data_IF_524052535462
#
_entry.id   IF_524052535462
#
_cell.length_a   1.000
_cell.length_b   1.000
_cell.length_c   1.000
_cell.angle_alpha   90.00
_cell.angle_beta   90.00
_cell.angle_gamma   90.00
#
_symmetry.space_group_name_H-M   'P 1'
#
loop_
_entity.id
_entity.type
_entity.pdbx_description
1 polymer ?
#
# COMPACT_ATOMS: atom_id res chain seq x y z
N UNK A 1 -17.57 -8.38 6.64
CA UNK A 1 -16.82 -7.04 6.62
C UNK A 1 -17.21 -5.63 7.22
N UNK A 2 -15.46 -4.99 7.31
CA UNK A 2 -16.14 -4.10 7.70
C UNK A 2 -17.06 -2.79 7.79
N UNK A 3 -18.17 -2.59 8.78
CA UNK A 3 -19.13 -1.32 8.56
C UNK A 3 -18.11 -0.32 8.90
N UNK A 4 -18.06 0.43 7.88
CA UNK A 4 -17.56 1.75 8.08
C UNK A 4 -18.16 2.45 9.14
N UNK A 5 -19.67 2.85 9.16
CA UNK A 5 -20.52 3.56 9.93
C UNK A 5 -20.16 2.98 11.51
N UNK A 6 -19.91 1.92 11.50
CA UNK A 6 -19.67 1.25 13.26
C UNK A 6 -18.54 1.36 13.63
N UNK A 7 -17.64 1.16 12.81
CA UNK A 7 -16.33 1.49 13.05
C UNK A 7 -15.62 2.63 13.22
N UNK A 8 -16.33 3.83 12.32
CA UNK A 8 -16.14 5.34 12.92
C UNK A 8 -16.53 5.29 13.92
N UNK A 9 -17.70 4.79 14.58
CA UNK A 9 -18.28 5.32 16.04
C UNK A 9 -16.68 5.15 17.30
N UNK A 10 -15.99 4.09 17.26
CA UNK A 10 -15.22 3.71 17.78
C UNK A 10 -13.50 4.03 17.81
N UNK A 11 -13.14 4.83 16.35
CA UNK A 11 -12.28 5.07 15.95
C UNK A 11 -11.87 6.07 15.01
N UNK A 12 -11.30 6.76 14.59
CA UNK A 12 -11.03 7.68 13.52
C UNK A 12 -10.39 7.00 12.24
N UNK A 13 -10.83 8.07 11.19
CA UNK A 13 -9.85 7.65 9.61
C UNK A 13 -8.61 8.06 10.29
N UNK A 14 -8.02 9.06 10.62
CA UNK A 14 -6.56 9.04 10.97
C UNK A 14 -6.11 7.96 12.23
N UNK A 15 -6.62 7.85 13.19
CA UNK A 15 -6.12 6.43 14.08
C UNK A 15 -5.89 5.45 13.54
N UNK A 16 -6.82 5.06 12.02
CA UNK A 16 -6.73 3.70 11.71
C UNK A 16 -5.62 3.59 10.59
N UNK A 17 -5.07 5.23 10.10
CA UNK A 17 -4.38 5.27 9.13
C UNK A 17 -2.55 5.33 9.95
N UNK A 18 -3.02 5.81 11.38
CA UNK A 18 -1.48 5.33 12.23
C UNK A 18 -1.45 4.27 12.44
N UNK A 19 -2.67 3.29 12.81
CA UNK A 19 -2.05 1.93 13.61
C UNK A 19 -1.73 1.26 11.67
N UNK A 20 -2.28 1.77 10.70
CA UNK A 20 -2.20 1.14 9.70
C UNK A 20 -0.41 1.01 9.46
N UNK A 21 -0.50 2.13 9.33
CA UNK A 21 1.79 2.32 9.34
C UNK A 21 2.18 1.48 10.44
N UNK A 22 1.94 1.52 11.74
CA UNK A 22 2.48 0.39 12.52
C UNK A 22 2.59 -0.69 12.36
N UNK A 23 1.36 -1.33 11.57
CA UNK A 23 1.81 -2.72 11.11
C UNK A 23 2.78 -2.76 10.09
N UNK A 24 2.56 -1.73 9.06
CA UNK A 24 3.75 -1.61 8.03
C UNK A 24 5.22 -1.46 8.27
N UNK A 25 5.40 -0.75 9.69
CA UNK A 25 6.76 -0.67 10.52
C UNK A 25 7.11 -2.02 11.58
N UNK A 26 6.32 -2.62 11.61
CA UNK A 26 6.38 -4.05 12.52
C UNK A 26 6.42 -5.01 11.76
N UNK A 27 5.92 -4.65 10.41
CA UNK A 27 6.34 -6.07 9.56
C UNK A 27 7.76 -5.77 8.68
N UNK A 28 8.28 -4.14 8.55
CA UNK A 28 9.53 -4.20 7.84
C UNK A 28 10.62 -4.78 8.85
N UNK A 29 10.55 -4.03 10.44
CA UNK A 29 11.25 -4.15 11.21
C UNK A 29 11.44 -5.58 12.48
N UNK A 30 9.99 -6.18 11.66
CA UNK A 30 10.57 -7.82 12.67
C UNK A 30 10.13 -8.34 12.28
N UNK A 31 8.70 -8.56 11.26
CA UNK A 31 8.17 -9.89 10.54
C UNK A 31 9.03 -10.53 9.75
N UNK A 32 9.26 -9.30 8.97
CA UNK A 32 10.22 -9.65 7.69
C UNK A 32 11.81 -10.53 7.99
N UNK A 33 12.20 -9.89 8.99
CA UNK A 33 13.51 -10.36 9.57
C UNK A 33 13.24 -11.92 10.11
N UNK A 34 12.36 -11.70 10.78
CA UNK A 34 12.50 -12.74 11.78
C UNK A 34 11.51 -14.01 10.66
N UNK A 35 10.95 -13.71 9.98
CA UNK A 35 10.74 -15.01 8.57
C UNK A 35 12.00 -15.45 7.60
N UNK A 36 12.27 -14.04 7.53
CA UNK A 36 14.16 -14.54 6.61
C UNK A 36 15.51 -15.25 7.57
N UNK A 37 14.70 -15.23 8.78
CA UNK A 37 15.75 -16.20 9.49
C UNK A 37 15.03 -17.90 9.26
N UNK A 38 13.82 -17.67 9.65
CA UNK A 38 12.95 -19.00 9.94
C UNK A 38 13.51 -19.78 8.32
N UNK A 39 12.85 -19.02 6.99
CA UNK A 39 13.04 -19.77 5.83
C UNK A 39 14.63 -19.33 5.43
N UNK A 40 15.82 -19.35 6.08
CA UNK A 40 16.90 -18.91 5.39
C UNK A 40 16.95 -18.57 4.08
N UNK A 41 16.25 -17.43 3.93
CA UNK A 41 16.24 -16.43 2.63
C UNK A 41 15.78 -15.22 2.91
N UNK A 42 16.17 -14.38 2.19
CA UNK A 42 15.40 -12.34 1.94
C UNK A 42 13.86 -12.97 1.65
N UNK A 43 13.41 -12.25 2.56
CA UNK A 43 11.75 -11.97 2.45
C UNK A 43 11.65 -10.80 2.50
N UNK A 44 11.06 -9.90 2.05
CA UNK A 44 10.66 -8.76 2.09
C UNK A 44 9.55 -7.91 1.51
N UNK A 45 8.47 -8.89 1.56
CA UNK A 45 6.97 -9.18 0.65
C UNK A 45 6.06 -9.90 1.46
N UNK A 46 4.71 -9.31 1.43
CA UNK A 46 3.77 -9.97 1.88
C UNK A 46 2.74 -10.70 1.03
N UNK A 47 2.19 -12.28 1.73
CA UNK A 47 0.97 -12.40 1.34
C UNK A 47 -0.49 -12.38 1.92
N UNK A 48 -1.39 -11.63 0.88
CA UNK A 48 -2.15 -11.25 1.89
C UNK A 48 -3.44 -12.00 1.47
N UNK A 49 -4.93 -12.03 1.85
CA UNK A 49 -6.14 -12.26 1.82
C UNK A 49 -6.76 -11.60 2.69
N UNK A 50 -8.04 -11.41 1.91
CA UNK A 50 -9.14 -10.20 2.03
C UNK A 50 -10.47 -11.05 1.53
N UNK A 51 -10.92 -11.31 2.21
CA UNK A 51 -12.18 -11.89 2.10
C UNK A 51 -13.54 -10.31 2.04
N UNK A 52 -14.00 -10.63 1.07
CA UNK A 52 -14.90 -9.89 0.44
C UNK A 52 -16.38 -10.63 0.24
N UNK A 53 -16.66 -11.35 1.03
CA UNK A 53 -18.31 -11.98 1.45
C UNK A 53 -18.90 -10.94 1.81
N UNK A 54 -20.23 -10.66 0.89
CA UNK A 54 -21.55 -9.95 0.89
C UNK A 54 -20.75 -8.39 0.60
N UNK A 55 -19.68 -8.55 0.05
CA UNK A 55 -19.20 -6.66 -0.56
C UNK A 55 -19.82 -6.70 -1.46
N UNK A 56 -20.57 -5.28 -1.63
CA UNK A 56 -21.55 -4.66 -3.27
C UNK A 56 -21.15 -3.57 -2.83
N UNK A 57 -21.50 -2.64 -3.84
CA UNK A 57 -21.45 -1.10 -4.25
C UNK A 57 -22.14 -0.32 -3.15
N UNK A 58 -23.16 -1.16 -2.36
CA UNK A 58 -23.93 -0.45 -0.93
C UNK A 58 -22.82 0.03 -0.16
N UNK A 59 -21.39 -0.88 0.44
CA UNK A 59 -20.68 -0.98 1.26
C UNK A 59 -19.35 0.38 0.78
N UNK A 60 -19.63 0.85 -0.32
CA UNK A 60 -18.33 1.71 -1.48
C UNK A 60 -18.63 3.41 -1.03
N UNK A 61 -18.88 3.15 0.33
CA UNK A 61 -19.49 5.26 0.71
C UNK A 61 -18.06 6.04 0.23
N UNK A 62 -19.01 7.10 1.01
CA UNK A 62 -17.52 8.25 0.40
C UNK A 62 -16.57 8.16 1.37
N UNK A 63 -16.36 8.12 2.58
CA UNK A 63 -16.27 7.62 3.77
C UNK A 63 -15.05 6.28 3.26
N UNK A 64 -15.49 5.34 3.26
CA UNK A 64 -14.59 4.01 2.69
C UNK A 64 -14.27 4.22 1.07
N UNK A 65 -14.29 4.77 0.37
CA UNK A 65 -13.45 5.95 -0.47
C UNK A 65 -11.93 6.45 -0.40
N UNK A 66 -12.13 7.14 0.65
CA UNK A 66 -11.71 8.17 1.02
C UNK A 66 -10.26 7.30 1.70
N UNK A 67 -11.12 6.60 2.68
CA UNK A 67 -9.85 5.80 3.40
C UNK A 67 -9.22 5.00 2.23
N UNK A 68 -10.05 3.84 1.83
CA UNK A 68 -8.75 3.44 0.93
C UNK A 68 -7.88 4.19 0.00
N UNK A 69 -8.38 5.39 -0.72
CA UNK A 69 -7.58 6.30 -1.28
C UNK A 69 -6.38 6.71 -0.51
N UNK A 70 -6.74 6.59 0.83
CA UNK A 70 -5.19 7.20 1.68
C UNK A 70 -4.48 6.29 2.15
N UNK A 71 -4.72 4.56 2.15
CA UNK A 71 -4.37 4.01 2.07
C UNK A 71 -3.39 3.52 1.09
N UNK A 72 -3.77 3.45 0.09
CA UNK A 72 -3.18 3.27 -1.28
C UNK A 72 -2.06 4.23 -1.32
N UNK A 73 -2.64 5.49 -1.11
CA UNK A 73 -1.70 6.71 -1.35
C UNK A 73 -0.18 6.53 -0.11
N UNK A 74 -0.39 6.09 1.00
CA UNK A 74 0.94 5.61 2.18
C UNK A 74 1.40 4.25 1.16
N UNK A 75 1.05 3.14 0.88
CA UNK A 75 1.30 2.25 0.38
C UNK A 75 2.13 2.25 -0.88
N UNK A 76 2.20 3.01 -1.79
CA UNK A 76 2.22 3.30 -3.14
C UNK A 76 3.42 3.89 -2.85
N UNK A 77 3.72 5.41 -1.99
CA UNK A 77 4.60 6.04 -1.65
C UNK A 77 5.56 5.81 -0.69
N UNK A 78 4.97 5.18 0.46
CA UNK A 78 6.28 4.79 1.63
C UNK A 78 6.52 3.17 1.60
N UNK A 79 5.72 2.23 0.68
CA UNK A 79 5.76 1.10 0.93
C UNK A 79 6.04 0.52 -0.48
N UNK A 80 6.37 0.64 -1.36
CA UNK A 80 6.43 0.36 -2.36
C UNK A 80 7.14 -1.25 -2.29
N UNK A 81 6.35 -2.18 -3.77
CA UNK A 81 7.17 -3.93 -3.59
C UNK A 81 6.66 -4.56 -2.05
N UNK A 82 6.30 -4.21 -1.57
CA UNK A 82 6.05 -4.66 -0.31
C UNK A 82 4.79 -6.08 -0.33
N UNK A 83 4.34 -5.88 -1.73
CA UNK A 83 3.01 -7.10 -1.73
C UNK A 83 3.87 -8.11 -2.98
N UNK A 84 3.78 -9.33 -2.36
CA UNK A 84 4.11 -10.53 -2.72
C UNK A 84 2.94 -10.85 -3.89
N UNK A 85 1.75 -11.37 -3.07
CA UNK A 85 0.56 -11.62 -3.64
C UNK A 85 -0.73 -11.53 -2.84
N UNK A 86 -1.63 -10.82 -3.38
CA UNK A 86 -2.95 -10.47 -2.44
C UNK A 86 -4.33 -11.25 -3.61
N UNK A 87 -4.58 -12.37 -2.61
CA UNK A 87 -6.06 -12.93 -2.63
C UNK A 87 -7.07 -11.99 -2.01
N UNK A 88 -8.03 -11.86 -3.01
CA UNK A 88 -9.62 -11.66 -2.86
C UNK A 88 -10.60 -12.46 -3.09
N UNK A 89 -10.98 -13.05 -2.10
CA UNK A 89 -11.46 -14.23 -1.89
C UNK A 89 -13.54 -13.92 -1.75
N UNK A 90 -14.04 -15.07 -2.04
CA UNK A 90 -15.39 -15.07 -1.85
C UNK A 90 -16.34 -13.53 -2.69
N UNK A 91 -15.54 -13.45 -3.43
CA UNK A 91 -15.97 -11.92 -4.93
C UNK A 91 -17.06 -12.37 -5.97
N UNK A 92 -18.14 -12.04 -4.93
CA UNK A 92 -19.57 -12.28 -5.43
C UNK A 92 -19.62 -11.25 -6.86
N UNK A 93 -21.22 -11.71 -7.41
CA UNK A 93 -21.26 -10.64 -8.55
C UNK A 93 -21.13 -8.92 -8.37
N UNK A 94 -21.60 -8.48 -7.33
CA UNK A 94 -21.54 -7.35 -6.66
C UNK A 94 -20.40 -6.95 -6.91
N UNK A 95 -19.25 -7.31 -5.54
CA UNK A 95 -17.87 -7.27 -5.35
C UNK A 95 -17.05 -7.27 -7.16
N UNK A 96 -17.60 -8.29 -8.18
CA UNK A 96 -16.80 -8.16 -9.41
C UNK A 96 -17.31 -6.81 -9.98
N UNK A 97 -18.63 -6.07 -10.02
CA UNK A 97 -18.62 -4.72 -10.56
C UNK A 97 -17.87 -4.04 -9.83
N UNK A 98 -17.46 -3.53 -8.41
CA UNK A 98 -17.16 -2.76 -7.66
C UNK A 98 -15.71 -3.33 -8.15
N UNK A 99 -14.76 -4.13 -8.47
CA UNK A 99 -13.37 -4.13 -8.42
C UNK A 99 -13.13 -3.73 -9.91
N UNK A 100 -14.27 -3.75 -10.56
CA UNK A 100 -13.76 -2.84 -12.08
C UNK A 100 -13.71 -1.37 -11.79
N UNK A 101 -14.18 -1.04 -10.64
CA UNK A 101 -14.30 0.52 -10.49
C UNK A 101 -12.95 0.97 -9.19
N UNK A 102 -12.70 -0.09 -9.04
CA UNK A 102 -11.63 0.16 -8.14
C UNK A 102 -10.29 0.04 -8.54
N UNK A 103 -10.51 -0.51 -9.81
CA UNK A 103 -8.95 -1.38 -10.16
C UNK A 103 -8.60 -0.38 -10.90
N UNK A 104 -8.86 0.85 -11.55
CA UNK A 104 -8.24 1.84 -12.35
C UNK A 104 -7.80 3.36 -11.50
N UNK A 105 -7.79 2.76 -10.19
CA UNK A 105 -6.76 3.95 -9.04
C UNK A 105 -5.72 2.71 -8.50
N UNK A 106 -5.65 1.43 -9.01
CA UNK A 106 -4.34 0.87 -8.72
C UNK A 106 -3.31 0.87 -9.86
N UNK A 107 -1.82 0.84 -9.69
CA UNK A 107 -1.07 0.94 -10.64
C UNK A 107 -1.11 -0.30 -10.93
N UNK A 108 -0.09 -0.94 -12.14
CA UNK A 108 -0.18 -2.05 -13.37
C UNK A 108 0.52 -3.15 -12.28
N UNK A 109 1.60 -2.76 -11.84
CA UNK A 109 2.82 -3.75 -11.24
C UNK A 109 1.89 -4.24 -9.90
N UNK A 110 1.11 -4.16 -8.91
CA UNK A 110 -0.26 -4.00 -7.83
C UNK A 110 -0.98 -4.72 -8.95
N UNK A 111 -1.74 -4.57 -9.54
CA UNK A 111 -2.54 -4.93 -10.40
C UNK A 111 -2.41 -6.73 -10.44
N UNK A 112 -1.62 -6.97 -11.56
CA UNK A 112 -0.67 -8.70 -11.68
C UNK A 112 -0.13 -9.24 -10.36
N UNK A 113 -0.39 -8.35 -9.39
CA UNK A 113 -0.09 -9.48 -7.85
C UNK A 113 -1.72 -10.16 -7.25
N UNK A 114 -2.34 -9.07 -7.54
CA UNK A 114 -4.11 -9.90 -7.13
C UNK A 114 -4.64 -10.58 -7.92
N UNK A 115 -5.11 -11.75 -7.09
CA UNK A 115 -6.09 -12.55 -7.84
C UNK A 115 -7.28 -12.44 -7.06
N UNK A 116 -8.35 -12.08 -8.08
CA UNK A 116 -9.55 -12.44 -7.35
C UNK A 116 -10.35 -13.63 -8.12
N UNK A 117 -10.92 -14.21 -6.97
CA UNK A 117 -11.17 -15.69 -6.55
C UNK A 117 -12.87 -15.31 -6.05
N UNK A 118 -13.70 -16.68 -6.86
CA UNK A 118 -15.21 -17.36 -6.23
C UNK A 118 -15.13 -17.13 -4.90
N UNK A 119 -16.17 -18.46 -4.99
CA UNK A 119 -16.50 -19.63 -3.30
C UNK A 119 -15.42 -20.30 -3.39
N UNK A 120 -14.69 -20.44 -4.60
CA UNK A 120 -13.50 -22.01 -4.94
C UNK A 120 -12.26 -21.57 -5.03
N UNK A 121 -11.67 -20.77 -3.98
CA UNK A 121 -10.68 -20.07 -3.82
C UNK A 121 -9.58 -20.83 -3.06
N UNK A 122 -10.00 -22.20 -2.53
CA UNK A 122 -9.42 -23.22 -1.67
C UNK A 122 -7.74 -23.46 -2.38
N UNK A 123 -8.30 -24.19 -3.32
CA UNK A 123 -7.00 -24.26 -4.55
C UNK A 123 -6.07 -23.75 -4.82
N UNK A 124 -6.52 -22.55 -4.67
CA UNK A 124 -5.70 -21.39 -5.45
C UNK A 124 -4.56 -20.47 -3.80
N UNK A 125 -5.42 -20.92 -2.87
CA UNK A 125 -4.67 -20.35 -1.78
C UNK A 125 -3.36 -21.52 -1.49
N UNK A 126 -4.28 -22.87 -1.15
CA UNK A 126 -3.31 -23.67 -1.26
C UNK A 126 -1.88 -24.12 -1.65
N UNK A 127 -2.05 -23.56 -2.94
CA UNK A 127 -0.29 -23.46 -3.85
C UNK A 127 0.75 -22.73 -3.17
N UNK A 128 -0.16 -21.54 -2.34
CA UNK A 128 1.35 -20.77 -2.03
C UNK A 128 1.08 -20.69 -0.79
N UNK A 129 0.26 -21.33 0.14
CA UNK A 129 0.02 -21.11 2.02
C UNK A 129 -0.04 -22.68 2.38
N UNK A 130 0.38 -23.30 3.03
CA UNK A 130 0.43 -24.47 3.45
C UNK A 130 -0.76 -24.20 4.63
N UNK A 131 -1.70 -25.90 4.33
CA UNK A 131 -2.73 -25.65 5.05
C UNK A 131 -2.59 -25.34 6.41
N UNK A 132 -1.33 -25.67 6.90
CA UNK A 132 -1.51 -25.54 8.66
C UNK A 132 -1.16 -24.01 8.87
N UNK A 133 -0.72 -23.65 8.13
CA UNK A 133 -0.72 -22.26 8.23
C UNK A 133 -2.15 -21.26 7.73
N UNK A 134 -2.95 -22.01 7.18
CA UNK A 134 -3.92 -20.95 6.74
C UNK A 134 -5.46 -21.52 8.05
N UNK A 135 -6.19 -20.68 7.65
CA UNK A 135 -7.12 -20.34 9.37
C UNK A 135 -8.31 -21.46 8.64
N UNK A 136 -8.89 -22.44 9.99
CA UNK A 136 -10.25 -23.35 9.57
C UNK A 136 -10.71 -22.79 8.57
N UNK A 137 -11.83 -21.48 9.27
CA UNK A 137 -12.86 -20.74 8.50
C UNK A 137 -12.34 -20.10 7.04
N UNK A 138 -11.14 -20.59 6.19
CA UNK A 138 -10.81 -20.27 5.14
C UNK A 138 -10.44 -21.25 4.50
N UNK A 139 -10.59 -22.79 5.47
CA UNK A 139 -10.55 -23.89 4.56
C UNK A 139 -9.06 -24.69 5.00
N UNK A 140 -8.63 -24.40 6.01
CA UNK A 140 -6.90 -24.53 6.35
C UNK A 140 -7.02 -25.61 7.47
N UNK A 141 -6.33 -25.75 8.45
CA UNK A 141 -5.57 -26.82 9.32
C UNK A 141 -5.78 -25.56 10.78
N UNK A 142 -5.23 -24.74 10.61
CA UNK A 142 -4.38 -23.33 11.65
C UNK A 142 -5.68 -23.25 12.71
N UNK A 143 -5.54 -23.40 13.86
CA UNK A 143 -6.85 -22.96 15.09
C UNK A 143 -5.34 -21.87 15.92
N UNK A 144 -4.59 -21.65 15.92
CA UNK A 144 -3.92 -20.62 16.69
C UNK A 144 -3.82 -20.98 18.03
N UNK A 145 -3.87 -22.43 18.85
CA UNK A 145 -3.88 -22.68 20.25
C UNK A 145 -4.29 -21.64 21.33
N UNK A 146 -5.12 -21.65 21.69
CA UNK A 146 -4.72 -20.67 22.60
C UNK A 146 -6.97 -20.53 23.03
N UNK A 147 -7.98 -20.47 22.21
CA UNK A 147 -9.22 -20.12 22.46
C UNK A 147 -10.53 -20.77 22.10
N UNK A 148 -11.41 -20.20 22.93
CA UNK A 148 -12.53 -21.52 22.78
C UNK A 148 -13.98 -21.28 21.91
N UNK A 149 -12.97 -20.54 20.73
CA UNK A 149 -13.75 -19.60 19.99
C UNK A 149 -13.06 -20.00 18.21
N UNK A 150 -14.30 -20.50 17.58
CA UNK A 150 -13.94 -20.60 16.06
C UNK A 150 -13.11 -18.97 15.25
N UNK A 151 -13.18 -17.83 16.41
CA UNK A 151 -12.28 -16.78 15.43
C UNK A 151 -10.96 -16.44 16.31
N UNK A 152 -10.42 -17.35 16.51
CA UNK A 152 -9.06 -17.31 17.61
C UNK A 152 -7.77 -17.15 16.49
N UNK A 153 -8.07 -17.36 15.46
CA UNK A 153 -6.88 -16.49 14.17
C UNK A 153 -7.39 -15.48 14.07
N UNK A 154 -8.73 -14.57 13.84
CA UNK A 154 -8.43 -13.23 13.90
C UNK A 154 -7.95 -12.04 14.71
N UNK A 155 -7.67 -12.81 16.25
CA UNK A 155 -6.85 -11.98 17.57
C UNK A 155 -5.60 -12.40 17.66
N UNK A 156 -5.26 -13.42 16.95
CA UNK A 156 -4.08 -13.72 16.85
C UNK A 156 -2.77 -13.25 16.26
N UNK A 157 -1.91 -12.70 16.85
CA UNK A 157 -0.87 -12.63 15.85
C UNK A 157 0.62 -13.78 15.47
N UNK A 158 0.43 -14.86 15.11
CA UNK A 158 1.01 -16.12 15.18
C UNK A 158 1.85 -15.60 13.98
N UNK A 159 3.01 -16.13 14.17
CA UNK A 159 3.80 -16.47 13.18
C UNK A 159 5.73 -16.66 13.80
N UNK A 160 6.49 -16.68 13.01
CA UNK A 160 7.85 -16.97 13.21
C UNK A 160 8.41 -15.78 14.31
N UNK A 161 8.16 -14.52 14.04
CA UNK A 161 8.08 -13.42 14.92
C UNK A 161 7.57 -13.62 16.44
N UNK A 162 7.19 -14.84 16.40
CA UNK A 162 6.52 -15.24 18.52
C UNK A 162 7.94 -16.18 18.59
N UNK A 163 8.28 -17.13 18.17
CA UNK A 163 9.33 -17.91 18.36
C UNK A 163 10.59 -17.32 18.90
N UNK A 164 10.55 -17.57 20.41
CA UNK A 164 11.91 -16.99 20.86
C UNK A 164 13.21 -17.43 20.46
N UNK A 165 13.25 -18.32 20.04
CA UNK A 165 15.00 -18.75 19.03
C UNK A 165 15.08 -17.90 17.85
N UNK A 166 14.17 -17.91 17.37
CA UNK A 166 14.03 -16.60 16.19
C UNK A 166 14.56 -15.30 16.64
N UNK A 167 13.96 -14.91 17.90
CA UNK A 167 13.79 -13.25 18.35
C UNK A 167 15.13 -13.46 18.78
N UNK A 168 15.73 -14.14 19.58
CA UNK A 168 17.58 -13.95 19.85
C UNK A 168 18.23 -14.45 19.01
N UNK A 169 17.79 -15.19 18.07
CA UNK A 169 18.83 -14.70 16.68
C UNK A 169 18.78 -13.42 16.04
N UNK A 170 18.09 -12.91 16.10
CA UNK A 170 17.64 -11.47 15.45
C UNK A 170 18.42 -10.02 16.28
N UNK A 171 18.36 -10.56 17.67
CA UNK A 171 19.07 -9.69 18.43
C UNK A 171 19.90 -9.60 18.46
N UNK A 172 21.05 -11.11 18.48
CA UNK A 172 22.20 -11.27 18.28
C UNK A 172 22.88 -10.26 16.46
N UNK A 173 21.98 -10.83 15.57
CA UNK A 173 22.21 -10.14 13.98
C UNK A 173 22.19 -8.56 14.49
N UNK A 174 20.85 -8.55 14.53
CA UNK A 174 20.91 -6.19 15.35
C UNK A 174 22.36 -5.50 16.10
N UNK A 175 22.73 -6.61 16.99
CA UNK A 175 23.54 -5.84 17.96
C UNK A 175 25.16 -6.15 16.89
N UNK A 176 25.31 -7.50 16.18
CA UNK A 176 26.79 -6.99 15.32
C UNK A 176 26.30 -6.77 14.17
N UNK A 177 25.06 -5.90 13.90
CA UNK A 177 25.06 -5.10 12.77
C UNK A 177 25.47 -3.22 12.89
N UNK A 178 25.31 -3.64 14.58
CA UNK A 178 25.19 -1.85 15.01
C UNK A 178 27.01 -1.57 15.73
N UNK A 179 27.23 -3.39 15.95
CA UNK A 179 29.13 -2.97 16.29
C UNK A 179 29.87 -3.44 15.12
N UNK A 180 29.06 -3.74 13.74
CA UNK A 180 29.58 -3.13 12.60
C UNK A 180 29.72 -2.20 12.24
N UNK A 181 28.69 -1.36 11.97
CA UNK A 181 28.77 0.16 11.67
C UNK A 181 29.36 0.59 12.08
N UNK A 182 29.54 0.37 13.85
CA UNK A 182 30.33 1.56 14.58
C UNK A 182 32.11 1.03 14.58
N UNK A 183 32.11 -0.37 13.66
CA UNK A 183 33.77 -0.63 13.50
C UNK A 183 33.75 0.11 12.04
N UNK A 184 32.97 0.34 11.04
CA UNK A 184 33.39 1.13 9.86
C UNK A 184 33.29 2.53 10.22
N UNK A 185 33.23 3.32 11.06
CA UNK A 185 33.53 4.58 11.39
C UNK A 185 34.55 4.88 12.16
N UNK A 186 35.74 3.99 12.47
CA UNK A 186 36.97 3.47 12.94
C UNK A 186 37.51 2.94 11.68
N UNK A 187 37.35 2.51 10.88
CA UNK A 187 38.36 2.01 9.80
C UNK A 187 38.06 2.48 8.38
N UNK A 188 38.77 3.55 8.47
CA UNK A 188 38.89 3.99 7.28
C UNK A 188 40.24 4.82 7.24
N UNK A 189 41.75 3.99 7.25
CA UNK A 189 42.26 4.98 6.13
C UNK A 189 41.53 5.73 4.98
N UNK A 190 41.02 6.58 4.69
CA UNK A 190 40.96 6.48 2.89
C UNK A 190 41.90 7.10 2.88
N UNK A 191 42.37 5.89 1.44
CA UNK A 191 42.76 5.85 0.21
C UNK A 191 41.53 6.00 -0.80
N UNK A 192 40.78 6.91 -0.75
CA UNK A 192 39.66 7.04 -1.60
C UNK A 192 40.12 9.08 -2.45
N UNK A 193 40.80 8.43 -3.34
CA UNK A 193 40.75 10.29 -3.66
C UNK A 193 39.73 10.89 -3.34
N UNK A 194 39.84 11.73 -2.22
CA UNK A 194 38.80 12.25 -1.99
C UNK A 194 38.03 13.13 -3.36
N UNK A 195 36.55 13.09 -3.52
CA UNK A 195 35.97 13.29 -4.57
C UNK A 195 35.97 15.32 -3.85
N UNK A 196 36.48 15.47 -4.55
CA UNK A 196 36.92 17.21 -4.18
C UNK A 196 35.33 17.40 -3.55
N UNK A 197 35.12 18.13 -2.34
CA UNK A 197 33.75 18.58 -1.98
C UNK A 197 33.10 19.99 -2.72
N UNK A 198 33.69 20.31 -3.87
CA UNK A 198 33.77 20.88 -4.74
C UNK A 198 32.62 20.29 -6.14
N UNK A 199 32.78 19.02 -6.19
CA UNK A 199 32.20 18.00 -7.15
C UNK A 199 31.27 17.37 -6.75
N UNK A 200 30.85 17.27 -5.42
CA UNK A 200 29.57 16.81 -4.72
C UNK A 200 28.38 18.26 -4.51
N UNK A 201 28.90 19.35 -4.07
CA UNK A 201 28.55 20.77 -4.61
C UNK A 201 28.11 20.66 -5.97
N UNK A 202 28.70 20.46 -6.51
CA UNK A 202 28.24 20.75 -8.12
C UNK A 202 27.41 19.96 -8.96
N UNK A 203 27.87 18.73 -8.27
CA UNK A 203 26.23 18.07 -8.28
C UNK A 203 25.16 18.21 -7.97
N UNK A 204 25.20 18.54 -6.63
CA UNK A 204 23.88 18.67 -5.73
C UNK A 204 23.10 20.12 -7.03
N UNK A 205 24.25 20.57 -6.64
CA UNK A 205 23.37 21.53 -7.53
C UNK A 205 22.62 21.94 -9.30
N UNK A 206 23.48 20.67 -9.35
CA UNK A 206 23.12 20.64 -11.30
C UNK A 206 21.03 19.47 -11.23
N UNK A 207 21.63 18.88 -9.84
CA UNK A 207 20.03 18.06 -9.73
C UNK A 207 19.24 19.33 -9.10
N UNK A 208 19.40 20.48 -8.67
CA UNK A 208 18.24 21.40 -8.32
C UNK A 208 17.88 22.04 -9.22
N UNK A 209 19.60 22.73 -10.23
CA UNK A 209 18.69 23.24 -11.67
C UNK A 209 17.59 22.41 -12.40
N UNK A 210 18.59 21.20 -12.49
CA UNK A 210 17.15 20.37 -13.54
C UNK A 210 15.77 20.00 -12.96
N UNK A 211 15.75 20.10 -11.45
CA UNK A 211 14.34 20.24 -10.74
C UNK A 211 13.57 21.67 -10.90
N UNK A 212 14.59 22.51 -10.69
CA UNK A 212 13.79 24.24 -11.24
C UNK A 212 12.89 23.93 -12.80
N UNK A 213 13.83 23.64 -13.64
CA UNK A 213 13.89 23.68 -14.90
C UNK A 213 12.64 23.31 -15.41
N UNK A 214 12.35 21.92 -14.90
CA UNK A 214 10.90 20.63 -14.89
C UNK A 214 10.02 21.66 -13.90
N UNK A 215 10.00 22.18 -12.48
CA UNK A 215 9.01 22.84 -12.43
C UNK A 215 8.40 24.60 -13.13
N UNK A 216 9.35 24.94 -13.54
CA UNK A 216 9.18 26.30 -14.46
C UNK A 216 8.35 25.62 -15.64
N UNK A 217 8.80 24.18 -16.71
CA UNK A 217 7.84 23.32 -17.52
C UNK A 217 7.00 23.60 -17.37
N UNK A 218 6.24 22.60 -15.89
CA UNK A 218 5.49 22.47 -15.48
C UNK A 218 4.24 23.68 -14.80
N UNK A 219 4.53 24.64 -14.70
CA UNK A 219 4.38 26.14 -14.29
C UNK A 219 3.80 26.63 -15.67
N UNK A 220 4.50 26.82 -17.18
CA UNK A 220 4.15 27.09 -18.00
C UNK A 220 2.87 26.01 -18.68
N UNK A 221 3.15 24.99 -18.74
CA UNK A 221 1.95 23.90 -19.11
C UNK A 221 0.85 24.58 -18.69
N UNK A 222 0.85 24.69 -16.93
CA UNK A 222 -0.25 24.49 -16.17
C UNK A 222 -0.84 26.16 -16.60
N UNK A 223 -0.25 27.42 -17.03
CA UNK A 223 -0.25 28.56 -16.90
C UNK A 223 -1.62 28.47 -18.99
N UNK A 224 -0.89 27.41 -20.00
CA UNK A 224 -1.14 27.36 -20.73
C UNK A 224 -2.92 26.40 -21.04
N UNK A 225 -3.37 25.72 -20.20
CA UNK A 225 -4.33 24.95 -19.83
C UNK A 225 -4.92 25.53 -19.32
N UNK A 226 -4.99 26.66 -18.34
CA UNK A 226 -5.75 27.97 -17.72
C UNK A 226 -6.21 28.68 -18.95
N UNK A 227 -5.37 28.98 -20.06
CA UNK A 227 -6.06 29.92 -21.07
C UNK A 227 -6.72 29.40 -22.24
N UNK A 228 -6.70 27.66 -21.96
CA UNK A 228 -7.64 27.24 -22.94
C UNK A 228 -8.96 26.66 -22.11
N UNK A 229 -9.10 26.71 -21.05
CA UNK A 229 -10.17 26.70 -20.37
C UNK A 229 -11.09 27.99 -20.17
N UNK A 230 -9.63 29.37 -20.17
CA UNK A 230 -10.51 30.43 -20.20
C UNK A 230 -11.73 31.12 -21.90
N UNK A 231 -11.09 30.52 -22.69
CA UNK A 231 -11.68 30.23 -24.31
C UNK A 231 -13.14 29.56 -24.07
N UNK A 232 -12.55 28.34 -23.55
CA UNK A 232 -13.91 27.76 -23.43
C UNK A 232 -15.24 27.94 -22.35
N UNK A 233 -14.59 28.85 -21.64
CA UNK A 233 -15.45 29.08 -20.35
C UNK A 233 -16.27 30.83 -21.68
N UNK A 234 -15.63 31.78 -22.29
CA UNK A 234 -16.03 32.64 -23.15
C UNK A 234 -16.73 31.90 -24.51
N UNK A 235 -16.73 30.71 -25.07
CA UNK A 235 -17.47 30.13 -26.05
C UNK A 235 -19.00 29.52 -25.47
N UNK A 236 -19.07 28.93 -24.31
CA UNK A 236 -20.14 28.94 -23.50
C UNK A 236 -20.80 30.18 -23.41
N UNK A 237 -20.29 31.12 -22.47
CA UNK A 237 -21.04 32.33 -22.38
C UNK A 237 -21.56 32.71 -23.73
N UNK A 238 -20.87 32.95 -25.05
CA UNK A 238 -21.32 33.46 -26.02
C UNK A 238 -22.58 32.12 -27.12
N UNK A 239 -22.63 31.29 -26.75
CA UNK A 239 -23.93 30.13 -27.02
C UNK A 239 -24.36 30.25 -26.34
N UNK A 240 -24.72 30.56 -24.68
CA UNK A 240 -25.83 30.82 -23.82
C UNK A 240 -26.40 32.49 -24.55
N UNK A 241 -25.84 33.39 -24.68
CA UNK A 241 -26.36 34.76 -25.37
C UNK A 241 -27.02 34.40 -26.61
N UNK A 242 -26.54 33.36 -27.63
CA UNK A 242 -27.00 32.74 -28.66
C UNK A 242 -28.21 32.62 -29.11
N UNK A 243 -28.58 31.35 -28.09
CA UNK A 243 -30.12 31.13 -27.75
C UNK A 243 -31.09 32.01 -27.11
N UNK A 244 -30.37 32.67 -26.05
CA UNK A 244 -31.30 33.74 -25.74
C UNK A 244 -31.74 34.86 -26.78
N UNK A 245 -31.09 35.12 -27.40
CA UNK A 245 -31.62 35.88 -28.93
C UNK A 245 -32.47 35.34 -29.80
N UNK A 246 -32.33 33.80 -29.99
CA UNK A 246 -33.60 33.13 -30.89
C UNK A 246 -34.74 33.11 -29.73
N UNK A 247 -34.97 33.08 -28.62
CA UNK A 247 -35.95 33.52 -27.78
C UNK A 247 -36.84 34.56 -27.77
N UNK A 248 -36.19 35.69 -28.39
CA UNK A 248 -36.86 36.64 -28.26
C UNK A 248 -37.17 37.50 -29.71
N UNK A 249 -37.58 36.41 -30.85
CA UNK A 249 -37.81 36.84 -31.85
C UNK A 249 -38.75 36.00 -31.99
N UNK A 250 -40.33 36.92 -32.03
CA UNK A 250 -41.73 36.16 -31.94
C UNK A 250 -41.86 35.65 -33.56
#
# INVERSE_FOLDING_TARGET
MIDIHQLLKVTTIERFLKYHVSEQEKTLNLRYPACSLAANKFIASTTSILDVKDVGMSHFSKQAKEMFKKIQKIDSSYYPETLHRLFIINAGPGFKLLWAAIKRFIENRTLVKIKVLGKDYLSDLVEDIDPSNLPKFLGGNCTCGGCCYDDCCLLSDKGPWNDPEIIDALKVKIKAAEAAESIDEMKMPVQTQAADPHFVLHKIEALINDANAKMQTMESALQDAKLVLHGLVQHIDDLKKMVLVTNITP
#
